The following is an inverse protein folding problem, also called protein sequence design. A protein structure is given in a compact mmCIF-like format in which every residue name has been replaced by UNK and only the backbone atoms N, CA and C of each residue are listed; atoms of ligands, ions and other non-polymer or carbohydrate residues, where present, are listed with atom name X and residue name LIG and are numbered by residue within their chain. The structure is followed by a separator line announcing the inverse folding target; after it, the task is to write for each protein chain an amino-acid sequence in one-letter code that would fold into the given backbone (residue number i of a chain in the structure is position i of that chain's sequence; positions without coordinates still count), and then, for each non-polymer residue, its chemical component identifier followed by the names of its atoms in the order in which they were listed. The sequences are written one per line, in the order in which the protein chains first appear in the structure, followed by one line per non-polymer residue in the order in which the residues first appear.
data_IF_865959094920
#
_entry.id   IF_865959094920
#
_cell.length_a   1.000
_cell.length_b   1.000
_cell.length_c   1.000
_cell.angle_alpha   90.00
_cell.angle_beta   90.00
_cell.angle_gamma   90.00
#
_symmetry.space_group_name_H-M   'P 1'
#
loop_
_entity.id
_entity.type
_entity.pdbx_description
1 polymer ?
#
# COMPACT_ATOMS: atom_id res chain seq x y z
N UNK A 1 -26.42 11.80 -15.70
CA UNK A 1 -26.06 11.54 -14.18
C UNK A 1 -24.73 11.56 -13.67
N UNK A 2 -24.43 12.20 -13.35
CA UNK A 2 -22.28 12.68 -12.60
C UNK A 2 -22.68 11.61 -11.83
N UNK A 3 -21.88 10.27 -11.72
CA UNK A 3 -21.29 9.36 -10.88
C UNK A 3 -20.48 10.39 -9.92
N UNK A 4 -20.29 10.21 -9.12
CA UNK A 4 -19.41 11.30 -7.64
C UNK A 4 -18.62 10.02 -7.54
N UNK A 5 -17.72 9.70 -8.68
CA UNK A 5 -16.96 8.48 -8.64
C UNK A 5 -15.63 9.26 -7.71
N UNK A 6 -15.63 8.65 -6.54
CA UNK A 6 -14.88 8.53 -5.15
C UNK A 6 -13.26 8.75 -5.45
N UNK A 7 -12.45 10.01 -5.17
CA UNK A 7 -11.06 9.87 -5.98
C UNK A 7 -10.07 8.76 -5.25
N UNK A 8 -10.35 8.03 -4.44
CA UNK A 8 -9.89 6.89 -3.99
C UNK A 8 -9.81 5.91 -4.76
N UNK A 9 -11.39 5.42 -5.15
CA UNK A 9 -12.03 4.60 -6.03
C UNK A 9 -10.88 4.33 -7.28
N UNK A 10 -11.11 6.02 -7.73
CA UNK A 10 -10.23 6.30 -9.36
C UNK A 10 -8.99 5.48 -9.31
N UNK A 11 -7.99 6.30 -7.96
CA UNK A 11 -7.00 5.22 -7.73
C UNK A 11 -6.19 3.81 -7.98
N UNK A 12 -7.49 3.27 -6.51
CA UNK A 12 -7.22 2.17 -7.23
C UNK A 12 -7.50 1.09 -8.01
N UNK A 13 -8.40 1.53 -8.93
CA UNK A 13 -9.10 1.01 -10.00
C UNK A 13 -8.01 1.12 -11.28
N UNK A 14 -6.86 2.42 -11.45
CA UNK A 14 -6.42 2.34 -12.15
C UNK A 14 -5.11 1.81 -12.18
N UNK A 15 -5.20 1.61 -10.68
CA UNK A 15 -3.83 0.72 -9.76
C UNK A 15 -3.96 -0.77 -10.15
N UNK A 16 -5.12 -1.53 -9.92
CA UNK A 16 -5.31 -2.51 -10.14
C UNK A 16 -5.42 -2.63 -11.72
N UNK A 17 -6.18 -2.59 -12.61
CA UNK A 17 -5.78 -2.27 -14.25
C UNK A 17 -4.64 -2.60 -14.77
N UNK A 18 -3.81 -1.73 -14.23
CA UNK A 18 -2.15 -1.15 -14.82
C UNK A 18 -1.29 -2.52 -13.69
N UNK A 19 -1.79 -2.30 -12.75
CA UNK A 19 -1.30 -3.95 -11.69
C UNK A 19 -0.87 -5.06 -12.75
N UNK A 20 -2.67 -5.46 -13.19
CA UNK A 20 -2.65 -7.00 -13.40
C UNK A 20 -1.27 -6.87 -15.06
N UNK A 21 -1.46 -5.86 -16.02
CA UNK A 21 -0.62 -6.03 -16.67
C UNK A 21 1.24 -6.10 -16.40
N UNK A 22 1.41 -5.09 -15.32
CA UNK A 22 2.88 -5.01 -14.78
C UNK A 22 3.43 -5.71 -14.02
N UNK A 23 2.69 -6.60 -13.06
CA UNK A 23 2.44 -7.38 -12.04
C UNK A 23 2.41 -9.04 -12.08
N UNK A 24 1.38 -9.20 -13.29
CA UNK A 24 0.32 -10.13 -13.59
C UNK A 24 -0.55 -10.27 -12.98
N UNK A 25 -1.89 -10.92 -13.30
CA UNK A 25 -2.89 -10.86 -12.81
C UNK A 25 -3.33 -11.57 -11.58
N UNK A 26 -2.83 -12.77 -10.90
CA UNK A 26 -2.63 -13.58 -9.94
C UNK A 26 -2.35 -12.82 -9.05
N UNK A 27 -0.98 -11.69 -8.98
CA UNK A 27 -0.52 -10.94 -7.48
C UNK A 27 -1.64 -9.65 -7.55
N UNK A 28 -2.02 -9.49 -8.66
CA UNK A 28 -3.54 -8.18 -8.21
C UNK A 28 -4.62 -8.82 -7.77
N UNK A 29 -5.27 -10.13 -8.07
CA UNK A 29 -5.64 -10.78 -7.78
C UNK A 29 -5.95 -11.17 -6.19
N UNK A 30 -4.57 -11.73 -5.36
CA UNK A 30 -4.43 -11.82 -4.74
C UNK A 30 -4.03 -10.89 -3.63
N UNK A 31 -3.68 -9.45 -4.29
CA UNK A 31 -3.62 -8.37 -3.21
C UNK A 31 -4.99 -7.53 -2.63
N UNK A 32 -6.14 -7.71 -4.11
CA UNK A 32 -7.60 -7.29 -4.01
C UNK A 32 -8.00 -8.24 -3.06
N UNK A 33 -7.75 -9.75 -2.89
CA UNK A 33 -8.60 -10.65 -1.66
C UNK A 33 -8.12 -10.41 -0.48
N UNK A 34 -6.59 -10.33 -0.18
CA UNK A 34 -6.67 -9.87 1.00
C UNK A 34 -6.52 -8.28 1.89
N UNK A 35 -7.13 -7.28 0.70
CA UNK A 35 -7.05 -5.96 1.24
C UNK A 35 -8.83 -5.57 1.27
N UNK A 36 -9.56 -7.04 1.08
CA UNK A 36 -10.88 -6.92 1.37
C UNK A 36 -11.52 -5.94 -0.03
N UNK A 37 -10.92 -5.88 -1.64
CA UNK A 37 -11.18 -4.56 -2.44
C UNK A 37 -11.84 -5.96 -3.67
N UNK A 38 -12.78 -6.02 -3.83
CA UNK A 38 -13.59 -6.27 -5.06
C UNK A 38 -13.21 -7.04 -6.32
N UNK A 39 -12.48 -7.92 -6.76
CA UNK A 39 -12.33 -8.39 -7.92
C UNK A 39 -12.76 -8.10 -9.14
N UNK A 40 -11.66 -7.72 -9.71
CA UNK A 40 -12.36 -6.52 -11.17
C UNK A 40 -12.85 -7.82 -12.63
N UNK A 41 -13.61 -8.71 -12.36
CA UNK A 41 -13.60 -10.18 -12.75
C UNK A 41 -14.05 -9.82 -14.62
N UNK A 42 -14.08 -8.53 -15.22
CA UNK A 42 -14.47 -8.24 -16.28
C UNK A 42 -13.88 -7.07 -16.56
N UNK A 43 -13.44 -6.81 -17.65
CA UNK A 43 -12.96 -5.43 -18.37
C UNK A 43 -13.83 -4.66 -18.68
N UNK A 44 -14.84 -4.20 -17.79
CA UNK A 44 -16.13 -3.21 -18.06
C UNK A 44 -16.63 -2.75 -16.44
N UNK A 45 -16.31 -3.76 -15.48
CA UNK A 45 -16.83 -2.70 -14.42
C UNK A 45 -15.37 -1.83 -13.67
N UNK A 46 -16.34 -0.86 -13.43
CA UNK A 46 -15.37 0.05 -12.34
C UNK A 46 -15.22 -0.76 -11.15
N UNK A 47 -14.52 -0.38 -10.27
CA UNK A 47 -14.59 -1.07 -8.61
C UNK A 47 -16.04 -0.32 -8.08
N UNK A 48 -16.54 -1.70 -7.99
CA UNK A 48 -17.80 -1.36 -7.35
C UNK A 48 -18.18 0.04 -6.03
N UNK A 49 -18.96 0.54 -6.05
CA UNK A 49 -19.39 1.63 -5.04
C UNK A 49 -19.28 0.77 -3.22
N UNK A 50 -19.11 -0.54 -3.51
CA UNK A 50 -19.57 -1.47 -2.46
C UNK A 50 -17.90 -1.60 -1.88
N UNK A 51 -17.10 -1.18 -2.32
CA UNK A 51 -15.75 -1.34 -1.42
C UNK A 51 -15.49 0.12 -0.48
N UNK A 52 -15.45 -0.37 0.62
CA UNK A 52 -14.60 0.59 1.68
C UNK A 52 -13.70 1.67 1.33
N UNK A 53 -13.76 2.49 1.62
CA UNK A 53 -12.29 4.08 1.52
C UNK A 53 -10.97 3.37 2.30
N UNK A 54 -11.61 2.11 3.72
CA UNK A 54 -10.61 2.16 4.31
C UNK A 54 -9.85 0.87 3.50
N UNK A 55 -10.74 -0.11 3.05
CA UNK A 55 -10.36 -1.14 2.21
C UNK A 55 -9.55 -0.66 0.87
N UNK A 56 -9.42 0.62 0.15
CA UNK A 56 -9.12 1.08 -1.04
C UNK A 56 -7.75 1.67 -0.27
N UNK A 57 -7.95 2.44 1.01
CA UNK A 57 -6.36 2.53 1.48
C UNK A 57 -5.26 1.57 1.46
N UNK A 58 -5.89 0.29 2.45
CA UNK A 58 -5.15 -0.67 2.47
C UNK A 58 -4.38 -1.48 1.12
N UNK A 59 -5.33 -1.40 0.07
CA UNK A 59 -5.17 -1.96 -0.99
C UNK A 59 -3.93 -0.72 -1.85
N UNK A 60 -4.08 0.28 -1.99
CA UNK A 60 -2.84 1.31 -2.22
C UNK A 60 -1.61 0.96 -1.43
N UNK A 61 -1.47 1.43 -0.21
CA UNK A 61 -0.54 0.84 0.83
C UNK A 61 0.41 -0.48 0.55
N UNK A 62 -0.77 -1.46 0.21
CA UNK A 62 0.08 -2.71 -0.14
C UNK A 62 0.57 -2.77 -1.55
N UNK A 63 -0.32 -1.90 -2.53
CA UNK A 63 0.26 -1.79 -4.14
C UNK A 63 1.95 -1.61 -3.84
N UNK A 64 1.63 -0.56 -2.97
CA UNK A 64 3.10 0.69 -2.67
C UNK A 64 4.51 -0.31 -2.37
N UNK A 65 4.08 -1.64 -2.08
CA UNK A 65 5.26 -2.50 -1.61
C UNK A 65 5.62 -3.46 -2.43
N UNK A 66 4.90 -3.54 -3.47
CA UNK A 66 5.90 -4.71 -4.64
C UNK A 66 6.28 -3.97 -5.49
N UNK A 67 6.46 -2.45 -5.74
CA UNK A 67 8.18 -2.20 -6.03
C UNK A 67 8.33 -0.64 -5.88
N UNK A 68 9.42 -0.45 -5.80
CA UNK A 68 9.85 1.28 -5.86
C UNK A 68 8.93 2.12 -6.90
N UNK A 69 8.77 1.33 -7.88
CA UNK A 69 7.69 2.26 -9.68
C UNK A 69 5.82 2.01 -9.08
N UNK A 70 5.85 0.63 -8.44
CA UNK A 70 4.60 0.96 -7.93
C UNK A 70 4.26 2.27 -6.64
N UNK A 71 5.31 2.47 -5.70
CA UNK A 71 4.92 3.64 -4.80
C UNK A 71 4.91 4.92 -5.42
N UNK A 72 5.63 5.20 -6.92
CA UNK A 72 6.19 6.44 -7.44
C UNK A 72 5.32 6.64 -8.01
N UNK A 73 4.27 5.37 -8.84
CA UNK A 73 2.65 5.88 -9.51
C UNK A 73 1.78 5.76 -8.27
N UNK A 74 1.70 5.67 -7.28
CA UNK A 74 0.84 5.71 -6.26
C UNK A 74 1.08 7.40 -5.77
N UNK A 75 1.89 8.13 -5.97
CA UNK A 75 2.67 9.63 -5.07
C UNK A 75 1.92 10.39 -6.57
N UNK A 76 2.25 9.82 -7.80
CA UNK A 76 1.68 10.53 -8.71
C UNK A 76 0.38 10.46 -8.88
N UNK A 77 -0.63 8.81 -8.68
CA UNK A 77 -1.84 9.30 -9.05
C UNK A 77 -2.44 9.64 -8.41
N UNK A 78 -2.02 9.60 -6.99
CA UNK A 78 -2.73 11.02 -5.62
C UNK A 78 -2.93 12.09 -5.60
N UNK A 79 -1.72 12.98 -6.13
CA UNK A 79 -1.80 14.15 -6.47
C UNK A 79 -2.58 14.60 -7.71
N UNK A 80 -2.97 13.47 -8.97
CA UNK A 80 -3.67 13.75 -9.50
C UNK A 80 -5.09 13.57 -9.59
N UNK A 81 -5.39 12.89 -8.71
CA UNK A 81 -6.63 12.60 -8.21
C UNK A 81 -7.00 13.31 -6.50
N UNK A 82 -6.19 14.19 -6.34
CA UNK A 82 -6.27 14.92 -5.30
C UNK A 82 -6.56 13.87 -3.80
N UNK A 83 -6.07 12.78 -3.92
CA UNK A 83 -6.04 11.71 -2.30
C UNK A 83 -5.36 12.07 -2.03
N UNK A 84 -5.60 11.99 -0.36
CA UNK A 84 -4.35 12.13 0.56
C UNK A 84 -4.01 10.47 0.98
N UNK A 85 -2.92 10.21 0.93
CA UNK A 85 -2.24 9.24 2.06
C UNK A 85 -1.42 9.57 2.99
N UNK A 86 -1.33 8.81 3.96
CA UNK A 86 -0.65 8.97 4.86
C UNK A 86 1.07 8.47 4.21
N UNK A 87 2.21 9.53 4.69
CA UNK A 87 3.38 9.30 3.66
C UNK A 87 4.30 7.70 4.60
N UNK A 88 3.14 7.93 6.00
CA UNK A 88 3.77 6.97 7.22
C UNK A 88 3.40 5.37 6.82
N UNK A 89 2.32 5.25 5.63
CA UNK A 89 1.88 3.72 4.91
C UNK A 89 2.70 3.70 3.90
N UNK A 90 3.23 4.32 3.40
CA UNK A 90 4.43 4.20 2.16
C UNK A 90 5.81 4.00 2.43
N UNK A 91 6.24 4.23 3.89
CA UNK A 91 7.21 3.54 4.25
C UNK A 91 7.52 2.33 4.29
N UNK A 92 8.49 1.74 4.20
CA UNK A 92 8.76 0.25 4.14
C UNK A 92 9.41 0.58 6.27
N UNK A 93 8.47 0.27 6.71
CA UNK A 93 9.04 0.59 8.34
C UNK A 93 10.14 -0.08 8.75
N UNK A 94 11.15 0.62 9.30
CA UNK A 94 12.10 0.25 9.53
C UNK A 94 12.65 -0.43 10.77
N UNK A 95 11.29 -0.91 11.33
CA UNK A 95 11.28 -2.05 12.45
C UNK A 95 12.39 -2.71 13.44
N UNK A 96 13.19 -3.00 12.31
CA UNK A 96 14.10 -4.23 12.33
C UNK A 96 15.16 -3.45 12.94
N UNK A 97 15.30 -2.05 12.55
CA UNK A 97 16.92 -1.57 12.36
C UNK A 97 16.73 -1.17 13.97
N UNK A 98 15.44 -0.39 14.25
CA UNK A 98 15.32 0.54 15.44
C UNK A 98 15.65 -0.45 16.68
N UNK A 99 15.18 -1.67 16.16
CA UNK A 99 15.07 -2.70 17.33
C UNK A 99 16.01 -3.08 17.61
N UNK A 100 17.25 -3.78 16.65
CA UNK A 100 18.59 -4.24 16.41
C UNK A 100 19.36 -2.96 17.00
N UNK A 101 19.27 -1.93 16.80
CA UNK A 101 20.16 -0.32 17.28
C UNK A 101 19.73 -0.54 19.14
N UNK A 102 18.49 -0.99 19.24
CA UNK A 102 17.87 -0.84 20.55
C UNK A 102 18.78 -1.75 21.55
N UNK A 103 18.64 -3.16 20.70
CA UNK A 103 18.90 -4.60 21.43
C UNK A 103 20.44 -3.52 21.34
N UNK A 104 21.48 -3.72 20.27
CA UNK A 104 22.65 -3.48 20.87
C UNK A 104 23.10 -2.51 21.68
N UNK A 105 22.78 -1.61 21.88
CA UNK A 105 22.84 -0.43 22.86
C UNK A 105 22.16 -1.27 24.30
N UNK A 106 21.43 -1.84 24.58
CA UNK A 106 21.03 -2.60 25.43
C UNK A 106 22.23 -3.59 26.44
N UNK A 107 22.92 -4.52 24.75
CA UNK A 107 23.75 -5.01 25.09
C UNK A 107 25.09 -4.53 25.71
N UNK A 108 25.62 -3.52 25.09
CA UNK A 108 26.43 -2.87 25.17
C UNK A 108 26.75 -2.50 26.94
N UNK A 109 25.30 -2.10 27.26
CA UNK A 109 25.40 -1.53 28.24
C UNK A 109 25.78 -2.43 29.54
N UNK A 110 24.84 -3.75 29.49
CA UNK A 110 24.95 -4.74 30.14
C UNK A 110 26.82 -5.25 30.50
N UNK A 111 27.25 -5.74 29.27
CA UNK A 111 28.67 -5.52 28.93
C UNK A 111 29.55 -4.89 29.87
N UNK A 112 29.15 -3.53 29.89
CA UNK A 112 30.26 -2.41 30.18
C UNK A 112 29.74 -2.52 31.94
N UNK A 113 28.87 -3.35 32.39
CA UNK A 113 28.01 -3.03 33.76
C UNK A 113 28.85 -4.53 34.49
N UNK A 114 28.94 -5.58 33.88
CA UNK A 114 29.51 -6.28 33.99
C UNK A 114 31.32 -6.54 34.11
N UNK A 115 32.39 -5.41 33.06
CA UNK A 115 33.10 -5.43 33.36
C UNK A 115 33.59 -4.31 34.37
N UNK A 116 32.94 -3.94 35.72
CA UNK A 116 33.18 -3.13 36.41
C UNK A 116 33.18 -3.89 37.62
#
# INVERSE_FOLDING_TARGET
MSEISRPIHRVADILSRRGQTIYGREKIVELCARTGVSLLDDSVYELEEQDSDAALLLFVVNYAKLSPAAKLSILVLSRIHEVTIPKELLEKKRIFADILESLSEFTHEITERLRG
#
